data_IF_313572290216
#
_entry.id   IF_313572290216
#
_cell.length_a   1.000
_cell.length_b   1.000
_cell.length_c   1.000
_cell.angle_alpha   90.00
_cell.angle_beta   90.00
_cell.angle_gamma   90.00
#
_symmetry.space_group_name_H-M   'P 1'
#
loop_
_entity.id
_entity.type
_entity.pdbx_description
1 polymer ?
#
# COMPACT_ATOMS: atom_id res chain seq x y z
N UNK A 1 6.26 -32.20 -2.51
CA UNK A 1 5.03 -32.17 -2.11
C UNK A 1 5.04 -30.37 -1.86
N UNK A 2 4.46 -29.81 -2.83
CA UNK A 2 4.65 -28.50 -2.74
C UNK A 2 3.64 -27.74 -1.94
N UNK A 3 3.64 -27.00 -1.03
CA UNK A 3 2.74 -26.34 -0.28
C UNK A 3 2.10 -25.21 -0.88
N UNK A 4 1.07 -25.18 -1.41
CA UNK A 4 0.73 -23.92 -2.52
C UNK A 4 -0.18 -22.96 -1.57
N UNK A 5 0.45 -22.01 -1.44
CA UNK A 5 -0.05 -21.01 -0.40
C UNK A 5 -1.24 -20.58 -0.76
N UNK A 6 -2.41 -20.04 -0.01
CA UNK A 6 -3.87 -19.92 -0.40
C UNK A 6 -4.29 -18.90 -1.20
N UNK A 7 -4.05 -18.84 -2.61
CA UNK A 7 -4.42 -17.73 -3.66
C UNK A 7 -6.49 -17.59 -3.26
N UNK A 8 -6.49 -18.98 -2.82
CA UNK A 8 -8.05 -18.75 -2.43
C UNK A 8 -8.85 -17.73 -1.18
N UNK A 9 -8.15 -17.54 -0.22
CA UNK A 9 -8.20 -16.99 1.07
C UNK A 9 -8.56 -15.43 0.80
N UNK A 10 -7.46 -15.22 -0.04
CA UNK A 10 -7.32 -13.49 -0.58
C UNK A 10 -8.20 -13.15 -1.31
N UNK A 11 -8.60 -14.20 -2.45
CA UNK A 11 -10.10 -14.25 -3.10
C UNK A 11 -11.36 -14.11 -2.62
N UNK A 12 -11.41 -14.23 -1.57
CA UNK A 12 -12.89 -14.37 -0.76
C UNK A 12 -13.39 -12.99 0.20
N UNK A 13 -12.21 -12.56 0.60
CA UNK A 13 -12.58 -11.29 1.27
C UNK A 13 -12.22 -10.06 0.86
N UNK A 14 -11.72 -9.64 -0.59
CA UNK A 14 -11.71 -8.91 -1.26
C UNK A 14 -12.93 -9.26 -2.45
N UNK A 15 -13.77 -10.21 -2.87
CA UNK A 15 -15.03 -10.30 -3.39
C UNK A 15 -16.18 -9.50 -2.66
N UNK A 16 -16.15 -9.76 -1.18
CA UNK A 16 -16.48 -9.13 -0.22
C UNK A 16 -16.77 -7.07 -0.22
N UNK A 17 -15.76 -6.24 -0.42
CA UNK A 17 -15.48 -5.36 -0.66
C UNK A 17 -16.37 -4.73 -1.77
N UNK A 18 -16.67 -3.95 -1.78
CA UNK A 18 -17.54 -3.21 -2.86
C UNK A 18 -16.78 -2.85 -3.47
N UNK A 19 -16.85 -2.91 -4.76
CA UNK A 19 -15.11 -2.24 -5.79
C UNK A 19 -15.11 -1.11 -5.87
N UNK A 20 -16.44 -0.15 -5.63
CA UNK A 20 -15.76 1.35 -5.62
C UNK A 20 -15.37 1.85 -4.70
N UNK A 21 -15.30 1.10 -3.63
CA UNK A 21 -14.79 1.09 -2.51
C UNK A 21 -13.17 0.83 -2.49
N UNK A 22 -13.17 -0.33 -3.47
CA UNK A 22 -11.54 -0.92 -3.49
C UNK A 22 -10.90 0.10 -4.50
N UNK A 23 -11.48 0.58 -5.45
CA UNK A 23 -11.10 1.72 -6.30
C UNK A 23 -10.43 2.80 -5.79
N UNK A 24 -11.40 3.14 -4.67
CA UNK A 24 -11.30 4.58 -4.10
C UNK A 24 -9.74 4.41 -3.12
N UNK A 25 -9.37 3.46 -2.24
CA UNK A 25 -9.12 2.92 -1.50
C UNK A 25 -7.36 3.23 -2.43
N UNK A 26 -7.17 1.94 -3.75
CA UNK A 26 -6.21 2.26 -4.89
C UNK A 26 -5.79 3.60 -5.62
N UNK A 27 -6.71 4.57 -5.88
CA UNK A 27 -6.53 5.64 -6.13
C UNK A 27 -5.56 6.82 -5.34
N UNK A 28 -6.17 6.47 -3.80
CA UNK A 28 -5.62 7.11 -2.46
C UNK A 28 -4.00 6.26 -2.38
N UNK A 29 -4.21 5.29 -2.52
CA UNK A 29 -2.71 4.83 -1.63
C UNK A 29 -1.54 5.03 -3.47
N UNK A 30 -2.30 5.21 -4.78
CA UNK A 30 -0.78 5.34 -5.55
C UNK A 30 -1.13 6.85 -5.71
N UNK A 31 -1.89 7.93 -5.17
CA UNK A 31 -1.64 9.48 -5.22
C UNK A 31 -0.94 9.34 -3.80
N UNK A 32 -0.60 8.98 -2.94
CA UNK A 32 0.25 8.64 -2.11
C UNK A 32 1.56 8.24 -2.03
N UNK A 33 1.78 7.52 -3.03
CA UNK A 33 2.99 6.56 -3.54
C UNK A 33 4.02 7.72 -4.40
N UNK A 34 2.50 8.47 -5.58
CA UNK A 34 3.60 9.20 -6.26
C UNK A 34 3.66 10.38 -5.98
N UNK A 35 2.97 11.29 -5.06
CA UNK A 35 3.19 12.24 -4.07
C UNK A 35 4.77 12.18 -3.50
N UNK A 36 4.79 10.97 -2.78
CA UNK A 36 6.20 10.49 -1.59
C UNK A 36 7.14 10.83 -2.52
N UNK A 37 7.21 9.61 -3.77
CA UNK A 37 8.62 9.58 -4.56
C UNK A 37 8.48 11.10 -5.46
N UNK A 38 8.16 11.86 -5.94
CA UNK A 38 8.26 12.92 -5.82
C UNK A 38 8.69 13.90 -5.04
N UNK A 39 8.85 13.65 -4.31
CA UNK A 39 8.85 14.91 -2.34
C UNK A 39 8.65 15.54 -2.40
N UNK A 40 6.58 15.54 -2.58
CA UNK A 40 5.89 16.39 -2.59
C UNK A 40 5.49 16.48 -0.96
N UNK A 41 5.73 15.22 -0.55
CA UNK A 41 5.05 14.70 0.68
C UNK A 41 6.50 14.05 2.04
N UNK A 42 6.61 14.66 2.84
CA UNK A 42 7.36 14.18 4.08
C UNK A 42 7.48 12.26 4.63
N UNK A 43 8.54 11.80 4.99
CA UNK A 43 8.12 10.24 5.11
C UNK A 43 7.52 10.49 6.43
N UNK A 44 6.67 10.69 6.99
CA UNK A 44 5.83 11.28 8.13
C UNK A 44 4.70 11.22 7.70
N UNK A 45 4.42 12.28 6.71
CA UNK A 45 3.19 11.91 5.98
C UNK A 45 2.65 11.13 5.44
N UNK A 46 3.84 10.05 4.50
CA UNK A 46 3.31 8.86 3.82
C UNK A 46 2.58 8.22 4.88
N UNK A 47 3.65 8.22 6.17
CA UNK A 47 3.18 7.13 7.12
C UNK A 47 2.03 7.35 7.57
N UNK A 48 1.41 8.28 7.83
CA UNK A 48 -0.24 8.68 8.18
C UNK A 48 -1.13 8.29 7.76
N UNK A 49 -0.56 9.22 5.77
CA UNK A 49 -1.56 8.07 4.50
C UNK A 49 -1.57 6.53 4.74
N UNK A 50 -0.63 6.12 5.02
CA UNK A 50 -0.63 4.28 4.80
C UNK A 50 -1.29 4.03 6.07
N UNK A 51 -1.39 4.43 7.12
CA UNK A 51 -2.12 4.28 8.83
C UNK A 51 -3.45 4.71 8.69
N UNK A 52 -3.88 5.90 7.77
CA UNK A 52 -5.16 5.96 7.41
C UNK A 52 -5.60 4.67 6.30
N UNK A 53 -5.12 4.09 6.01
CA UNK A 53 -5.01 3.04 4.72
C UNK A 53 -4.91 2.01 5.74
N UNK A 54 -5.05 1.97 7.02
CA UNK A 54 -4.85 0.71 7.80
C UNK A 54 -3.92 -0.09 7.60
N UNK A 55 -2.76 0.27 7.26
CA UNK A 55 -1.78 -0.25 7.26
C UNK A 55 -1.18 -0.36 8.98
N UNK A 56 -0.29 -1.52 9.42
CA UNK A 56 -0.10 -1.24 10.75
C UNK A 56 1.07 -2.07 10.54
N UNK A 57 1.45 -2.12 11.83
CA UNK A 57 2.78 -2.89 12.36
C UNK A 57 3.80 -2.82 11.07
N UNK A 58 3.87 -4.51 11.04
CA UNK A 58 5.28 -5.11 9.54
C UNK A 58 4.75 -4.44 8.04
N UNK A 59 3.39 -4.53 8.06
CA UNK A 59 2.69 -4.16 7.10
C UNK A 59 3.37 -2.60 6.50
N UNK A 60 3.14 -1.59 7.32
CA UNK A 60 3.08 0.13 7.31
C UNK A 60 5.18 -0.15 7.59
N UNK A 61 5.81 -1.08 7.83
CA UNK A 61 7.20 -0.95 7.40
C UNK A 61 7.67 -1.21 6.42
N UNK A 62 7.27 -2.31 5.72
CA UNK A 62 7.27 -2.57 4.46
C UNK A 62 6.82 -1.90 3.45
N UNK A 63 5.67 -1.14 3.52
CA UNK A 63 5.55 -0.23 2.42
C UNK A 63 6.22 0.59 2.88
N UNK A 64 6.50 1.42 3.49
CA UNK A 64 7.16 2.65 3.68
C UNK A 64 8.55 1.90 2.67
N UNK A 65 9.24 0.83 3.38
CA UNK A 65 10.62 1.03 2.69
C UNK A 65 10.33 0.61 1.72
N UNK A 66 9.07 0.60 0.69
CA UNK A 66 8.89 0.04 -0.45
C UNK A 66 8.49 1.53 -1.53
N UNK A 67 8.57 2.11 -0.56
CA UNK A 67 8.31 3.54 -0.92
C UNK A 67 9.80 4.44 -0.57
N UNK A 68 10.35 4.18 -0.08
CA UNK A 68 11.65 4.66 -0.05
C UNK A 68 12.55 4.33 -1.10
N UNK A 69 12.14 3.35 -1.12
CA UNK A 69 13.48 2.10 -2.64
C UNK A 69 13.25 2.70 -3.64
N UNK A 70 11.75 3.38 -3.86
CA UNK A 70 11.29 3.71 -5.25
C UNK A 70 11.67 5.07 -5.32
N UNK A 71 11.49 5.95 -4.59
CA UNK A 71 11.91 6.90 -4.58
C UNK A 71 13.55 7.21 -5.26
N UNK A 72 14.46 6.46 -4.15
CA UNK A 72 15.95 6.62 -4.16
C UNK A 72 16.06 6.23 -5.90
N UNK A 73 15.33 5.68 -6.22
CA UNK A 73 15.31 5.51 -8.28
C UNK A 73 15.01 6.17 -9.06
N UNK A 74 14.45 7.58 -8.56
CA UNK A 74 14.38 8.57 -9.15
C UNK A 74 15.46 9.58 -9.21
N UNK A 75 16.03 9.89 -8.26
CA UNK A 75 17.13 10.75 -7.83
C UNK A 75 18.20 9.87 -8.18
#
# INVERSE_FOLDING_TARGET
MSAAFPSIARDRAVNRLDPAHLARWREYYDALRLQYRCGVISPHDAQMGLISLGYRDQALRVELSEFDRERSRVI
#
